data_IF_534169583911
#
_entry.id   IF_534169583911
#
_cell.length_a   1.000
_cell.length_b   1.000
_cell.length_c   1.000
_cell.angle_alpha   90.00
_cell.angle_beta   90.00
_cell.angle_gamma   90.00
#
_symmetry.space_group_name_H-M   'P 1'
#
loop_
_entity.id
_entity.type
_entity.pdbx_description
1 polymer ?
#
# COMPACT_ATOMS: atom_id res chain seq x y z
N UNK A 1 11.41 -5.73 -15.23
CA UNK A 1 10.81 -4.36 -15.46
C UNK A 1 9.83 -3.98 -15.84
N UNK A 2 9.04 -3.20 -15.54
CA UNK A 2 8.09 -2.77 -16.61
C UNK A 2 6.94 -1.50 -15.47
N UNK A 3 6.12 -0.87 -15.84
CA UNK A 3 5.36 0.37 -15.78
C UNK A 3 5.09 0.43 -14.35
N UNK A 4 5.12 -0.50 -13.29
CA UNK A 4 4.68 -0.06 -12.18
C UNK A 4 5.40 -0.85 -11.48
N UNK A 5 5.24 -0.46 -9.55
CA UNK A 5 6.12 -0.98 -8.82
C UNK A 5 5.41 -1.00 -7.54
N UNK A 6 5.84 -1.71 -6.61
CA UNK A 6 5.19 -2.25 -5.66
C UNK A 6 5.63 -1.71 -4.19
N UNK A 7 5.30 -1.00 -3.44
CA UNK A 7 5.45 -0.39 -2.29
C UNK A 7 5.32 -1.00 -0.81
N UNK A 8 6.49 -1.89 0.01
CA UNK A 8 6.37 -2.15 1.12
C UNK A 8 6.46 -1.48 1.99
N UNK A 9 5.43 -1.61 2.76
CA UNK A 9 5.32 -0.92 3.89
C UNK A 9 5.59 -0.73 5.65
N UNK A 10 5.50 -2.61 5.33
CA UNK A 10 5.27 -3.43 6.78
C UNK A 10 6.43 -2.31 7.94
N UNK A 11 8.02 -2.14 7.62
CA UNK A 11 8.75 -1.27 8.43
C UNK A 11 8.79 0.47 8.44
N UNK A 12 7.20 1.13 8.03
CA UNK A 12 6.69 1.81 8.44
C UNK A 12 5.50 2.13 9.11
N UNK A 13 5.10 1.31 10.00
CA UNK A 13 4.02 0.56 10.27
C UNK A 13 2.80 1.73 10.56
N UNK A 14 2.54 1.51 8.75
CA UNK A 14 1.60 2.15 7.87
C UNK A 14 0.76 0.97 7.17
N UNK A 15 -0.33 0.63 7.01
CA UNK A 15 -1.37 -0.15 6.05
C UNK A 15 -0.93 0.58 4.60
N UNK A 16 -1.52 0.02 4.01
CA UNK A 16 -2.17 0.32 2.53
C UNK A 16 -2.87 0.77 2.29
N UNK A 17 -4.11 0.44 3.45
CA UNK A 17 -4.94 1.23 3.30
C UNK A 17 -4.95 2.74 3.93
N UNK A 18 -4.23 2.70 4.97
CA UNK A 18 -4.24 4.19 5.19
C UNK A 18 -3.47 4.96 4.78
N UNK A 19 -2.35 4.12 3.78
CA UNK A 19 -1.60 5.15 2.75
C UNK A 19 -2.61 5.89 1.62
N UNK A 20 -2.95 4.34 0.97
CA UNK A 20 -4.38 5.34 0.02
C UNK A 20 -5.28 6.11 0.54
N UNK A 21 -5.43 6.29 1.58
CA UNK A 21 -6.41 7.25 2.12
C UNK A 21 -5.43 8.53 2.49
N UNK A 22 -4.19 8.29 2.69
CA UNK A 22 -3.66 9.45 2.78
C UNK A 22 -3.56 10.33 1.80
N UNK A 23 -2.66 9.85 0.63
CA UNK A 23 -2.56 9.76 -0.69
C UNK A 23 -4.05 10.07 -1.78
N UNK A 24 -4.74 10.23 -1.04
CA UNK A 24 -6.16 10.57 -1.53
C UNK A 24 -6.40 12.31 -1.33
N UNK A 25 -6.74 12.02 0.02
CA UNK A 25 -6.99 13.67 0.46
C UNK A 25 -5.90 14.40 -0.15
N UNK A 26 -4.05 14.09 -0.75
CA UNK A 26 -3.39 14.72 -1.64
C UNK A 26 -3.55 15.03 -3.01
N UNK A 27 -5.23 14.48 -3.26
CA UNK A 27 -4.98 13.81 -5.12
C UNK A 27 -4.41 13.21 -5.75
N UNK A 28 -3.40 12.31 -5.07
CA UNK A 28 -3.06 11.08 -5.26
C UNK A 28 -3.63 9.85 -5.24
N UNK A 29 -3.82 9.33 -6.47
CA UNK A 29 -4.23 8.34 -7.04
C UNK A 29 -3.47 6.60 -6.61
N UNK A 30 -3.62 6.18 -5.62
CA UNK A 30 -3.04 4.86 -5.90
C UNK A 30 -3.96 3.50 -5.76
N UNK A 31 -3.23 2.55 -5.48
CA UNK A 31 -4.37 0.93 -5.23
C UNK A 31 -3.38 0.38 -4.01
N UNK A 32 -4.09 0.26 -3.03
CA UNK A 32 -3.55 -0.86 -1.51
C UNK A 32 -3.24 -2.41 -2.62
N UNK A 33 -2.53 -2.83 -1.77
CA UNK A 33 -1.80 -3.74 -2.46
C UNK A 33 -1.58 -5.12 -1.50
N UNK A 34 -1.19 -6.38 -1.37
CA UNK A 34 -0.46 -6.84 -0.73
C UNK A 34 0.60 -7.08 -1.37
N UNK A 35 1.80 -7.22 -0.02
CA UNK A 35 3.24 -7.60 -0.12
C UNK A 35 3.28 -8.98 0.19
N UNK A 36 4.66 -9.76 -0.04
CA UNK A 36 4.99 -10.74 0.28
C UNK A 36 5.13 -11.11 1.16
N UNK A 37 4.63 -12.35 1.85
CA UNK A 37 4.58 -12.54 3.47
C UNK A 37 3.94 -11.35 4.28
N UNK A 38 2.78 -10.41 3.53
CA UNK A 38 1.81 -9.66 4.22
C UNK A 38 1.49 -9.79 5.56
N UNK A 39 1.59 -9.44 6.31
CA UNK A 39 1.41 -9.30 8.02
C UNK A 39 -0.26 -9.13 8.18
N UNK A 40 -0.52 -8.13 7.48
CA UNK A 40 -2.15 -7.64 7.27
C UNK A 40 -2.87 -8.38 6.37
N UNK A 41 -3.91 -8.26 6.99
CA UNK A 41 -5.79 -9.14 6.31
C UNK A 41 -5.87 -8.53 4.83
N UNK A 42 -6.26 -9.25 3.89
CA UNK A 42 -6.24 -8.26 2.38
C UNK A 42 -7.21 -7.51 2.31
N UNK A 43 -8.03 -6.80 3.26
CA UNK A 43 -8.80 -5.57 3.23
C UNK A 43 -8.14 -4.58 3.99
N UNK A 44 -7.01 -4.80 4.37
CA UNK A 44 -5.86 -4.40 5.04
C UNK A 44 -4.67 -3.52 4.06
N UNK A 45 -4.13 -4.59 3.96
CA UNK A 45 -2.93 -4.96 3.70
C UNK A 45 -1.52 -4.12 3.95
N UNK A 46 -0.38 -4.28 3.99
CA UNK A 46 1.09 -3.90 4.04
C UNK A 46 1.39 -2.98 2.91
N UNK A 47 0.94 -2.52 1.77
CA UNK A 47 1.61 -2.07 0.25
C UNK A 47 0.65 -1.45 0.22
N UNK A 48 1.08 -0.24 -1.29
CA UNK A 48 0.52 0.14 -2.23
C UNK A 48 0.93 -0.21 -3.35
N UNK A 49 0.52 0.16 -4.49
CA UNK A 49 0.77 0.28 -6.01
C UNK A 49 0.40 1.45 -6.85
#
# INVERSE_FOLDING_TARGET
>A
DNHLFLVDLVDKNLTGKEADAALGRANITVNKNSVPNDPKSPFVTSGIR
#
